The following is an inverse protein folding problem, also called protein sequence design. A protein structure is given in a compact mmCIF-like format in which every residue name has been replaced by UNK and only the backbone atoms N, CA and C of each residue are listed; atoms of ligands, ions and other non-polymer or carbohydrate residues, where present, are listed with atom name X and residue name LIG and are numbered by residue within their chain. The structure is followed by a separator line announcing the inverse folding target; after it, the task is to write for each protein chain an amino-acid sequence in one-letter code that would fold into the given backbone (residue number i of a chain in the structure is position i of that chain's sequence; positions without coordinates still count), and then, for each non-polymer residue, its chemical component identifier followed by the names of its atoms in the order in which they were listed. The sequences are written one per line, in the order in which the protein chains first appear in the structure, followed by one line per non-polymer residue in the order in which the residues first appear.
data_IF_215854299236
#
_entry.id   IF_215854299236
#
_cell.length_a   1.000
_cell.length_b   1.000
_cell.length_c   1.000
_cell.angle_alpha   90.00
_cell.angle_beta   90.00
_cell.angle_gamma   90.00
#
_symmetry.space_group_name_H-M   'P 1'
#
loop_
_entity.id
_entity.type
_entity.pdbx_description
1 polymer ?
#
# COMPACT_ATOMS: atom_id res chain seq x y z
N UNK A 1 13.09 -5.27 16.80
CA UNK A 1 12.62 -3.49 17.57
C UNK A 1 11.01 -3.20 17.33
N UNK A 2 11.09 -3.11 15.82
CA UNK A 2 9.99 -2.64 15.16
C UNK A 2 8.26 -3.30 15.61
N UNK A 3 8.27 -5.04 15.99
CA UNK A 3 7.21 -5.45 15.91
C UNK A 3 6.79 -5.29 17.41
N UNK A 4 8.25 -5.04 18.69
CA UNK A 4 7.71 -4.90 20.01
C UNK A 4 7.19 -3.42 20.04
N UNK A 5 7.19 -2.33 19.07
CA UNK A 5 7.13 -1.15 19.49
C UNK A 5 5.45 -1.05 18.23
N UNK A 6 4.98 -2.08 17.64
CA UNK A 6 3.95 -2.08 17.28
C UNK A 6 3.22 -2.38 18.37
N UNK A 7 3.22 -4.07 18.96
CA UNK A 7 2.45 -4.80 19.64
C UNK A 7 2.24 -3.53 20.79
N UNK A 8 3.55 -2.32 21.42
CA UNK A 8 3.28 -1.97 22.56
C UNK A 8 2.20 -1.02 22.44
N UNK A 9 2.21 0.20 21.29
CA UNK A 9 0.54 0.60 20.28
C UNK A 9 0.02 0.00 20.30
N UNK A 10 -0.40 -1.37 19.72
CA UNK A 10 -1.98 -1.99 19.46
C UNK A 10 -2.02 -2.40 21.03
N UNK A 11 -1.19 -2.98 22.10
CA UNK A 11 -1.76 -3.17 23.69
C UNK A 11 -2.13 -2.05 24.08
N UNK A 12 -1.24 -0.84 23.90
CA UNK A 12 -2.04 0.44 24.49
C UNK A 12 -3.75 0.44 24.03
N UNK A 13 -3.73 0.41 22.85
CA UNK A 13 -4.98 0.77 22.29
C UNK A 13 -5.97 -0.28 22.98
N UNK A 14 -5.51 -1.32 22.57
CA UNK A 14 -6.76 -2.17 23.00
C UNK A 14 -7.17 -1.99 25.30
N UNK A 15 -6.27 -1.60 25.66
CA UNK A 15 -6.25 -1.14 27.32
C UNK A 15 -7.24 0.27 27.03
N UNK A 16 -7.12 0.91 26.14
CA UNK A 16 -7.58 2.28 26.21
C UNK A 16 -9.26 1.91 25.40
N UNK A 17 -9.44 0.89 24.87
CA UNK A 17 -10.63 0.34 25.18
C UNK A 17 -11.56 0.16 25.69
N UNK A 18 -13.04 1.19 25.92
CA UNK A 18 -13.55 0.70 27.11
C UNK A 18 -14.55 -0.51 27.07
N UNK A 19 -14.89 -1.64 28.23
CA UNK A 19 -15.49 -2.32 27.98
C UNK A 19 -16.92 -2.31 28.63
N UNK A 20 -17.14 -1.15 29.52
CA UNK A 20 -18.30 -0.77 29.58
C UNK A 20 -18.96 0.26 29.53
N UNK A 21 -20.20 -0.11 29.34
CA UNK A 21 -21.52 0.58 28.74
C UNK A 21 -21.53 2.11 28.94
N UNK A 22 -20.94 2.73 30.13
CA UNK A 22 -21.06 3.75 30.26
C UNK A 22 -20.05 4.57 30.18
N UNK A 23 -18.76 3.91 29.65
CA UNK A 23 -17.92 4.15 29.59
C UNK A 23 -17.69 4.55 28.11
N UNK A 24 -18.47 3.71 27.14
CA UNK A 24 -18.43 3.18 25.99
C UNK A 24 -19.01 5.00 25.69
N UNK A 25 -20.35 5.53 26.29
CA UNK A 25 -20.76 6.49 25.92
C UNK A 25 -20.12 7.50 25.94
N UNK A 26 -19.43 7.87 27.13
CA UNK A 26 -18.49 8.63 27.51
C UNK A 26 -17.16 9.07 26.33
N UNK A 27 -16.82 8.11 25.94
CA UNK A 27 -15.59 7.63 24.55
C UNK A 27 -15.96 8.36 23.45
N UNK A 28 -17.87 7.84 22.76
CA UNK A 28 -18.43 8.45 21.93
C UNK A 28 -18.39 9.66 21.94
N UNK A 29 -18.93 10.22 23.45
CA UNK A 29 -19.18 11.55 23.13
C UNK A 29 -17.82 12.75 23.52
N UNK A 30 -16.90 11.84 24.00
CA UNK A 30 -15.36 12.76 23.64
C UNK A 30 -14.62 12.55 22.41
N UNK A 31 -15.08 11.81 21.06
CA UNK A 31 -14.68 11.45 20.24
C UNK A 31 -15.55 12.54 19.52
N UNK A 32 -16.77 12.15 19.64
CA UNK A 32 -17.65 13.74 18.51
C UNK A 32 -17.53 15.31 18.77
N UNK A 33 -17.16 15.37 20.30
CA UNK A 33 -16.67 16.99 20.74
C UNK A 33 -15.04 16.64 20.55
N UNK A 34 -14.34 15.93 19.86
CA UNK A 34 -13.16 16.27 18.99
C UNK A 34 -13.42 16.32 17.82
N UNK A 35 -13.72 15.80 17.19
CA UNK A 35 -14.74 16.06 15.74
C UNK A 35 -14.75 17.42 15.54
N UNK A 36 -16.01 17.91 16.68
CA UNK A 36 -16.02 19.04 16.46
C UNK A 36 -14.75 20.01 16.30
N UNK A 37 -14.20 20.09 17.43
CA UNK A 37 -12.93 20.91 17.58
C UNK A 37 -12.69 20.83 16.08
N UNK A 38 -12.14 19.89 15.62
CA UNK A 38 -11.39 19.89 14.03
C UNK A 38 -12.31 20.29 13.51
N UNK A 39 -13.91 20.44 13.26
CA UNK A 39 -14.18 20.97 11.82
C UNK A 39 -14.27 22.44 12.31
N UNK A 40 -14.62 22.90 13.29
CA UNK A 40 -14.44 24.31 13.91
C UNK A 40 -12.91 24.52 13.66
N UNK A 41 -12.16 24.39 13.88
CA UNK A 41 -10.56 24.89 13.23
C UNK A 41 -10.57 24.98 12.00
N UNK A 42 -10.93 23.54 11.22
CA UNK A 42 -11.05 23.83 9.43
C UNK A 42 -11.78 25.44 9.18
N UNK A 43 -13.21 25.36 10.14
CA UNK A 43 -13.98 26.31 9.17
C UNK A 43 -13.19 28.10 9.52
N UNK A 44 -12.16 27.96 10.80
CA UNK A 44 -11.36 28.69 11.32
C UNK A 44 -9.92 29.16 9.78
N UNK A 45 -9.71 27.73 9.37
CA UNK A 45 -7.82 27.64 8.63
C UNK A 45 -8.20 26.86 7.63
N UNK A 46 -9.17 27.42 6.47
CA UNK A 46 -9.67 26.54 5.21
C UNK A 46 -7.53 26.17 4.29
N UNK A 47 -7.19 26.67 4.60
CA UNK A 47 -5.59 26.51 3.97
C UNK A 47 -5.18 25.00 4.64
N UNK A 48 -5.18 25.25 5.91
CA UNK A 48 -4.52 24.73 6.53
C UNK A 48 -4.99 22.49 6.44
N UNK A 49 -6.18 22.90 6.42
CA UNK A 49 -7.16 21.98 6.42
C UNK A 49 -6.78 20.72 5.00
N UNK A 50 -7.24 22.13 3.96
CA UNK A 50 -6.98 21.68 2.75
C UNK A 50 -5.56 20.89 2.20
N UNK A 51 -4.36 21.70 3.08
CA UNK A 51 -2.89 20.98 2.70
C UNK A 51 -3.18 19.73 3.39
N UNK A 52 -3.57 19.52 4.61
CA UNK A 52 -3.58 18.32 5.86
C UNK A 52 -4.43 17.15 4.54
N UNK A 53 -5.37 17.27 4.32
CA UNK A 53 -6.24 16.25 3.61
C UNK A 53 -5.62 15.89 2.06
N UNK A 54 -4.65 16.85 1.38
CA UNK A 54 -3.67 16.40 0.23
C UNK A 54 -2.72 15.39 0.50
N UNK A 55 -1.99 15.95 2.00
CA UNK A 55 -1.20 14.60 2.38
C UNK A 55 -1.79 13.90 2.76
N UNK A 56 -3.07 13.51 3.90
CA UNK A 56 -3.81 12.75 3.94
C UNK A 56 -4.26 11.45 2.91
N UNK A 57 -4.39 12.08 1.62
CA UNK A 57 -5.05 11.61 0.38
C UNK A 57 -3.41 10.70 -0.28
N UNK A 58 -2.58 11.31 -0.13
CA UNK A 58 -1.25 10.66 -0.78
C UNK A 58 -0.93 9.31 0.65
N UNK A 59 -1.05 9.57 1.90
CA UNK A 59 -0.41 8.63 2.58
C UNK A 59 -1.80 7.47 2.18
N UNK A 60 -2.97 7.48 2.26
CA UNK A 60 -3.93 6.39 1.94
C UNK A 60 -3.74 5.34 0.99
N UNK A 61 -3.59 6.19 -0.30
CA UNK A 61 -3.15 5.40 -1.59
C UNK A 61 -1.56 4.71 -1.44
N UNK A 62 -0.68 5.54 -0.54
CA UNK A 62 0.33 4.69 -0.27
C UNK A 62 0.36 3.28 0.98
N UNK A 63 -0.35 3.67 1.78
CA UNK A 63 -1.08 2.49 2.96
C UNK A 63 -2.01 1.32 2.22
N UNK A 64 -2.73 1.64 0.99
CA UNK A 64 -3.09 0.90 0.02
C UNK A 64 -3.02 0.10 -0.74
N UNK A 65 -1.34 0.70 -1.45
CA UNK A 65 -0.69 0.20 -1.99
C UNK A 65 0.34 -1.26 -0.67
N UNK A 66 0.98 -0.36 -0.17
CA UNK A 66 1.52 -1.39 1.25
C UNK A 66 0.48 -2.82 1.44
N UNK A 67 -0.53 -2.37 1.87
CA UNK A 67 -1.76 -3.15 2.37
C UNK A 67 -1.33 -4.35 1.49
N UNK A 68 -1.94 -4.28 -0.12
CA UNK A 68 -2.02 -4.90 -1.26
C UNK A 68 -0.45 -5.87 -1.07
N UNK A 69 0.40 -5.07 -1.23
CA UNK A 69 1.82 -5.66 -1.40
C UNK A 69 1.97 -6.45 0.24
N UNK A 70 1.99 -6.39 1.22
CA UNK A 70 1.55 -6.96 2.05
C UNK A 70 1.00 -8.42 2.39
N UNK A 71 -0.29 -8.50 1.83
CA UNK A 71 -1.43 -9.57 1.68
C UNK A 71 -0.91 -10.36 0.45
N UNK A 72 -0.31 -10.23 -0.45
CA UNK A 72 0.53 -10.96 -1.84
C UNK A 72 1.57 -11.65 -1.27
N UNK A 73 2.27 -11.17 -0.54
CA UNK A 73 4.02 -11.70 -0.09
C UNK A 73 3.25 -12.86 1.11
N UNK A 74 2.18 -12.62 1.96
CA UNK A 74 1.57 -13.66 2.92
C UNK A 74 0.93 -14.69 2.28
N UNK A 75 -0.06 -14.33 1.25
CA UNK A 75 -0.67 -15.72 0.17
C UNK A 75 0.56 -16.17 -0.46
N UNK A 76 1.25 -15.58 -0.78
CA UNK A 76 2.18 -16.53 -1.98
C UNK A 76 3.40 -17.15 -1.11
N UNK A 77 3.37 -16.93 -0.22
CA UNK A 77 4.46 -17.87 1.22
C UNK A 77 2.78 -19.13 1.47
N UNK A 78 2.01 -19.09 1.00
CA UNK A 78 0.97 -20.33 1.48
C UNK A 78 0.61 -21.32 0.50
N UNK A 79 0.81 -20.65 -1.14
CA UNK A 79 1.08 -21.99 -1.83
C UNK A 79 2.53 -23.27 -1.97
N UNK A 80 1.60 -23.95 -1.53
CA UNK A 80 2.47 -25.48 -1.96
C UNK A 80 3.48 -25.01 -3.09
N UNK A 81 4.41 -25.43 -3.30
CA UNK A 81 5.00 -25.37 -4.61
C UNK A 81 4.28 -26.32 -5.68
N UNK A 82 3.51 -25.94 -6.25
CA UNK A 82 2.66 -26.45 -7.68
C UNK A 82 3.37 -25.55 -8.31
N UNK A 83 4.70 -25.84 -9.18
CA UNK A 83 5.35 -26.21 -10.49
C UNK A 83 5.11 -24.65 -11.26
N UNK A 84 6.26 -23.92 -10.47
CA UNK A 84 6.26 -22.37 -11.39
C UNK A 84 7.18 -22.88 -12.71
N UNK A 85 6.05 -23.98 -13.17
CA UNK A 85 6.45 -23.43 -14.92
C UNK A 85 6.15 -22.20 -15.73
N UNK A 86 7.15 -21.41 -16.08
CA UNK A 86 6.96 -19.96 -16.42
C UNK A 86 5.62 -20.02 -17.53
N UNK A 87 4.33 -19.79 -17.05
CA UNK A 87 3.81 -19.02 -17.83
C UNK A 87 3.57 -17.88 -18.08
N UNK A 88 3.66 -17.56 -19.95
CA UNK A 88 3.74 -16.81 -20.45
C UNK A 88 2.69 -15.88 -19.92
N UNK A 89 2.57 -14.73 -19.75
CA UNK A 89 0.95 -13.98 -19.11
C UNK A 89 0.26 -13.60 -20.70
N UNK A 90 -0.41 -14.47 -20.44
CA UNK A 90 -1.81 -14.50 -21.76
C UNK A 90 -2.48 -15.71 -22.67
N UNK A 91 -2.33 -16.72 -21.68
CA UNK A 91 -3.10 -17.83 -21.82
C UNK A 91 -4.77 -18.26 -21.10
N UNK A 92 -5.45 -17.58 -21.91
CA UNK A 92 -7.00 -17.68 -21.78
C UNK A 92 -7.29 -19.36 -21.89
N UNK A 93 -8.05 -19.97 -21.39
CA UNK A 93 -7.98 -21.38 -21.72
C UNK A 93 -9.07 -21.18 -23.08
N UNK A 94 -8.57 -21.61 -24.41
CA UNK A 94 -9.31 -22.07 -25.79
C UNK A 94 -9.27 -20.41 -26.44
N UNK A 95 -8.45 -20.10 -26.53
CA UNK A 95 -8.18 -19.23 -27.86
C UNK A 95 -7.12 -19.66 -28.54
N UNK A 96 -6.74 -20.47 -29.59
CA UNK A 96 -6.06 -20.95 -30.88
C UNK A 96 -4.80 -19.72 -30.86
N UNK A 97 -3.92 -19.51 -31.06
CA UNK A 97 -2.75 -18.95 -31.50
C UNK A 97 -3.28 -18.25 -32.50
N UNK A 98 -3.53 -16.74 -32.21
CA UNK A 98 -3.30 -15.76 -33.89
C UNK A 98 -1.95 -15.52 -33.74
N UNK A 99 -1.89 -15.35 -35.47
CA UNK A 99 -0.78 -15.13 -35.70
C UNK A 99 -0.70 -13.71 -35.22
N UNK A 100 0.69 -13.27 -34.83
CA UNK A 100 1.56 -12.16 -34.41
C UNK A 100 0.90 -11.06 -35.77
N UNK A 101 0.15 -10.07 -35.96
CA UNK A 101 0.48 -8.95 -36.84
C UNK A 101 1.77 -8.19 -36.55
N UNK A 102 2.60 -8.26 -37.91
CA UNK A 102 3.86 -7.34 -37.81
C UNK A 102 3.61 -6.18 -37.07
N UNK A 103 4.58 -5.86 -35.95
CA UNK A 103 4.86 -4.83 -35.57
C UNK A 103 5.23 -3.04 -36.48
N UNK A 104 3.61 -2.81 -35.82
CA UNK A 104 3.55 -1.76 -36.38
C UNK A 104 4.71 -0.51 -36.09
N UNK A 105 5.64 -0.70 -34.95
CA UNK A 105 6.28 0.10 -34.27
C UNK A 105 7.54 0.37 -34.78
N UNK A 106 8.41 1.27 -34.66
CA UNK A 106 9.53 1.96 -35.19
C UNK A 106 10.66 1.18 -33.98
N UNK A 107 10.01 0.57 -33.04
CA UNK A 107 11.19 -0.19 -32.08
C UNK A 107 11.99 -1.37 -32.67
N UNK A 108 13.33 -0.55 -32.32
CA UNK A 108 14.25 -1.89 -32.96
C UNK A 108 14.73 -2.94 -31.02
N UNK A 109 15.38 -3.72 -31.44
CA UNK A 109 15.42 -4.91 -30.60
C UNK A 109 16.67 -4.38 -29.42
N UNK A 110 17.37 -3.17 -29.69
CA UNK A 110 18.30 -2.46 -29.35
C UNK A 110 17.59 -1.67 -28.38
N UNK A 111 16.31 -0.92 -28.45
CA UNK A 111 15.29 -0.24 -27.91
C UNK A 111 14.24 -0.94 -26.66
N UNK A 112 14.79 -1.94 -26.25
CA UNK A 112 14.41 -3.26 -25.61
C UNK A 112 15.27 -3.66 -24.63
N UNK A 113 16.29 -3.02 -24.47
CA UNK A 113 17.57 -3.01 -23.68
C UNK A 113 17.21 -2.41 -22.80
N UNK A 114 17.21 -2.47 -20.93
CA UNK A 114 17.15 -1.75 -19.84
C UNK A 114 19.13 -0.91 -20.06
N UNK A 115 18.33 0.61 -20.59
CA UNK A 115 19.45 1.29 -20.65
C UNK A 115 20.58 1.66 -19.56
N UNK A 116 20.35 1.44 -18.11
CA UNK A 116 20.63 1.64 -16.54
C UNK A 116 21.36 -0.20 -16.16
N UNK A 117 22.38 -0.26 -16.33
CA UNK A 117 23.85 -1.13 -15.66
C UNK A 117 24.37 0.25 -13.87
N UNK A 118 23.78 -0.45 -12.66
CA UNK A 118 24.33 0.15 -11.73
C UNK A 118 25.83 -0.48 -12.03
N UNK A 119 26.17 1.09 -11.08
CA UNK A 119 27.64 1.51 -11.05
C UNK A 119 28.39 0.22 -9.88
N UNK A 120 29.11 -1.07 -11.03
CA UNK A 120 29.90 -1.65 -9.40
C UNK A 120 31.15 -0.94 -8.61
N UNK A 121 30.64 -0.70 -7.63
CA UNK A 121 31.97 -0.15 -7.31
C UNK A 121 32.97 -0.69 -7.08
N UNK A 122 33.96 -0.15 -7.49
CA UNK A 122 35.66 -0.99 -7.69
C UNK A 122 36.20 -1.02 -5.96
N UNK A 123 36.38 -1.99 -5.28
CA UNK A 123 36.64 -1.88 -3.97
C UNK A 123 38.01 -1.76 -4.79
N UNK A 124 39.11 -1.02 -3.98
CA UNK A 124 40.42 -0.57 -3.93
C UNK A 124 41.00 -0.96 -2.51
N UNK A 125 41.81 -1.58 -2.34
CA UNK A 125 43.03 -2.05 -1.60
C UNK A 125 43.28 -1.77 0.24
#
# INVERSE_FOLDING_TARGET
MFLIRLAFWVGLIVLLLPTDEHQQARLYGAAVAAVERVTTFCDRNPRTCAAGADVWASFVKKAEFGARMAFDLISSRGRPDEEARPQPAGARPGMEPRPYPPSRGTLTPADLTPAWRGQTQRTGT
#
